data_IF_853276628903
#
_entry.id   IF_853276628903
#
_cell.length_a   1.000
_cell.length_b   1.000
_cell.length_c   1.000
_cell.angle_alpha   90.00
_cell.angle_beta   90.00
_cell.angle_gamma   90.00
#
_symmetry.space_group_name_H-M   'P 1'
#
loop_
_entity.id
_entity.type
_entity.pdbx_description
1 polymer ?
#
# COMPACT_ATOMS: atom_id res chain seq x y z
N UNK A 1 13.92 -16.76 -15.08
CA UNK A 1 13.25 -17.67 -13.74
C UNK A 1 12.34 -16.64 -13.66
N UNK A 2 10.77 -16.72 -14.27
CA UNK A 2 9.62 -16.18 -13.60
C UNK A 2 8.89 -16.44 -12.71
N UNK A 3 9.19 -15.50 -11.50
CA UNK A 3 8.65 -16.40 -10.06
C UNK A 3 6.88 -15.93 -10.26
N UNK A 4 6.44 -16.35 -10.96
CA UNK A 4 4.72 -16.36 -11.04
C UNK A 4 4.26 -16.67 -9.75
N UNK A 5 4.32 -15.00 -8.89
CA UNK A 5 3.58 -14.91 -7.79
C UNK A 5 1.96 -14.46 -8.17
N UNK A 6 1.14 -16.01 -7.62
CA UNK A 6 -0.19 -16.25 -7.74
C UNK A 6 -0.63 -15.05 -6.70
N UNK A 7 -0.16 -14.75 -5.70
CA UNK A 7 -0.73 -13.41 -5.08
C UNK A 7 -0.83 -12.02 -5.93
N UNK A 8 0.31 -11.36 -6.48
CA UNK A 8 1.08 -10.23 -7.12
C UNK A 8 0.04 -10.11 -8.37
N UNK A 9 0.08 -10.82 -9.28
CA UNK A 9 -0.37 -11.94 -10.61
C UNK A 9 -2.43 -11.04 -10.34
N UNK A 10 -2.74 -11.86 -9.54
CA UNK A 10 -4.42 -11.22 -8.81
C UNK A 10 -4.30 -10.25 -8.33
N UNK A 11 -3.62 -9.78 -7.61
CA UNK A 11 -3.72 -8.25 -7.57
C UNK A 11 -3.53 -7.10 -8.42
N UNK A 12 -2.79 -7.25 -9.24
CA UNK A 12 -2.82 -6.83 -10.79
C UNK A 12 -4.04 -6.85 -11.67
N UNK A 13 -4.60 -8.08 -11.58
CA UNK A 13 -5.31 -7.69 -12.53
C UNK A 13 -6.63 -7.54 -11.42
N UNK A 14 -7.01 -7.07 -9.78
CA UNK A 14 -7.83 -6.47 -9.30
C UNK A 14 -7.76 -4.84 -9.55
N UNK A 15 -6.52 -4.46 -9.54
CA UNK A 15 -6.30 -3.23 -9.99
C UNK A 15 -6.36 -2.87 -11.03
N UNK A 16 -6.20 -3.76 -12.01
CA UNK A 16 -6.20 -3.11 -13.38
C UNK A 16 -8.04 -3.16 -14.10
N UNK A 17 -8.84 -4.43 -13.48
CA UNK A 17 -9.93 -4.44 -14.32
C UNK A 17 -10.85 -3.87 -12.96
N UNK A 18 -10.71 -3.21 -11.96
CA UNK A 18 -11.59 -2.68 -10.85
C UNK A 18 -12.31 -3.74 -9.90
N UNK A 19 -12.57 -4.84 -10.12
CA UNK A 19 -13.52 -5.98 -10.28
C UNK A 19 -12.86 -6.09 -8.24
N UNK A 20 -13.90 -6.71 -7.39
CA UNK A 20 -14.22 -7.02 -6.26
C UNK A 20 -14.10 -8.40 -6.18
N UNK A 21 -13.63 -9.49 -5.51
CA UNK A 21 -13.78 -10.79 -5.02
C UNK A 21 -14.50 -10.74 -3.25
N UNK A 22 -15.01 -11.64 -3.88
CA UNK A 22 -16.40 -12.09 -2.31
C UNK A 22 -15.10 -12.10 -1.44
N UNK A 23 -15.52 -11.74 -0.29
CA UNK A 23 -15.16 -11.98 0.76
C UNK A 23 -16.12 -12.19 2.11
N UNK A 24 -15.70 -12.76 3.31
CA UNK A 24 -16.29 -12.79 4.82
C UNK A 24 -15.54 -12.34 5.48
N UNK A 25 -15.59 -11.44 6.36
CA UNK A 25 -15.02 -11.53 7.82
C UNK A 25 -14.39 -9.85 7.09
N UNK A 26 -13.14 -9.47 7.90
CA UNK A 26 -12.42 -8.22 7.98
C UNK A 26 -11.79 -8.40 6.92
N UNK A 27 -11.75 -7.06 6.71
CA UNK A 27 -10.68 -6.92 5.94
C UNK A 27 -9.48 -5.88 6.42
N UNK A 28 -8.30 -6.04 5.90
CA UNK A 28 -6.82 -5.03 5.95
C UNK A 28 -6.56 -4.57 4.52
N UNK A 29 -6.21 -3.25 4.74
CA UNK A 29 -5.94 -2.37 3.76
C UNK A 29 -4.44 -2.15 3.66
N UNK A 30 -3.72 -1.88 2.95
CA UNK A 30 -2.34 -1.71 3.03
C UNK A 30 -2.25 -0.29 2.01
N UNK A 31 -1.39 0.53 2.48
CA UNK A 31 -1.24 1.82 1.34
C UNK A 31 0.46 2.41 1.54
N UNK A 32 0.14 2.12 0.01
CA UNK A 32 2.02 2.57 -0.47
C UNK A 32 1.46 3.89 -1.06
N UNK A 33 2.25 5.29 -0.82
CA UNK A 33 2.17 6.49 -1.33
C UNK A 33 3.20 6.90 -1.85
N UNK A 34 3.51 6.09 -3.02
CA UNK A 34 4.56 6.22 -3.78
C UNK A 34 4.78 6.83 -4.47
N UNK A 35 5.99 7.60 -5.10
CA UNK A 35 6.45 9.07 -6.14
C UNK A 35 5.34 9.35 -6.98
N UNK A 36 4.89 8.05 -8.15
CA UNK A 36 4.81 7.81 -9.02
C UNK A 36 3.19 7.87 -8.93
N UNK A 37 2.59 6.33 -7.96
CA UNK A 37 1.00 6.24 -7.71
C UNK A 37 1.00 6.00 -6.47
N UNK A 38 -0.19 6.26 -5.95
CA UNK A 38 -0.41 6.08 -5.14
C UNK A 38 -1.90 4.81 -5.06
N UNK A 39 -1.31 3.55 -3.90
CA UNK A 39 -2.06 2.58 -4.38
C UNK A 39 -2.94 2.03 -3.16
N UNK A 40 -3.65 1.03 -3.15
CA UNK A 40 -4.48 0.88 -1.88
C UNK A 40 -4.77 -0.36 -2.38
N UNK A 41 -4.69 -1.48 -1.42
CA UNK A 41 -4.49 -3.20 -1.72
C UNK A 41 -5.66 -3.24 -0.48
N UNK A 42 -6.58 -4.42 -1.22
CA UNK A 42 -7.47 -5.00 0.08
C UNK A 42 -7.21 -6.23 0.18
N UNK A 43 -7.10 -6.53 1.09
CA UNK A 43 -6.94 -8.09 1.69
C UNK A 43 -7.83 -9.14 2.74
N UNK A 44 -8.28 -9.82 2.59
CA UNK A 44 -8.94 -10.84 3.43
C UNK A 44 -8.05 -11.06 5.21
N UNK A 45 -8.35 -12.09 5.60
CA UNK A 45 -7.47 -12.36 7.28
C UNK A 45 -6.38 -13.25 6.30
N UNK A 46 -6.67 -14.06 5.36
CA UNK A 46 -5.74 -15.33 4.61
C UNK A 46 -4.73 -14.21 3.82
N UNK A 47 -4.86 -13.32 3.82
CA UNK A 47 -3.88 -12.43 2.82
C UNK A 47 -4.38 -12.30 1.39
N UNK A 48 -5.56 -13.12 1.29
CA UNK A 48 -5.84 -13.40 -0.11
C UNK A 48 -6.18 -11.59 -0.67
N UNK A 49 -6.03 -11.45 -2.15
CA UNK A 49 -6.37 -9.95 -2.46
C UNK A 49 -7.59 -10.00 -3.00
N UNK A 50 -8.23 -9.02 -2.57
CA UNK A 50 -9.93 -8.79 -2.15
C UNK A 50 -10.56 -7.50 -3.87
N UNK A 51 -9.47 -6.29 -3.09
CA UNK A 51 -9.76 -5.51 -4.07
C UNK A 51 -8.48 -4.47 -4.22
N UNK A 52 -8.07 -3.76 -5.20
CA UNK A 52 -6.57 -2.61 -5.15
C UNK A 52 -7.25 -1.51 -6.15
N UNK A 53 -6.57 -0.42 -5.73
CA UNK A 53 -6.93 0.95 -6.81
C UNK A 53 -5.70 1.52 -6.60
N UNK A 54 -5.50 2.16 -7.99
CA UNK A 54 -4.23 2.69 -8.09
C UNK A 54 -4.90 3.87 -8.86
N UNK A 55 -3.73 5.44 -8.07
CA UNK A 55 -3.68 6.37 -9.36
C UNK A 55 -2.67 7.08 -8.91
N UNK A 56 -2.03 7.60 -9.95
CA UNK A 56 -1.03 8.83 -10.11
C UNK A 56 -1.41 9.85 -9.28
N UNK A 57 -0.55 10.13 -9.15
CA UNK A 57 0.38 11.03 -7.12
C UNK A 57 1.02 11.74 -7.83
N UNK A 58 1.31 13.10 -7.62
CA UNK A 58 2.81 13.99 -7.68
C UNK A 58 2.92 15.13 -6.07
N UNK A 59 2.35 14.23 -5.12
CA UNK A 59 2.14 14.77 -3.82
C UNK A 59 3.10 14.45 -3.05
N UNK A 60 3.99 13.44 -3.50
CA UNK A 60 5.39 12.79 -3.01
C UNK A 60 6.59 12.54 -3.97
N UNK A 61 7.38 12.76 -3.19
CA UNK A 61 8.81 12.80 -4.17
C UNK A 61 9.86 12.30 -2.93
N UNK A 62 10.07 11.22 -3.32
CA UNK A 62 11.29 10.42 -2.37
C UNK A 62 11.07 10.25 -1.27
N UNK A 63 10.43 9.33 -0.95
CA UNK A 63 9.70 9.63 0.17
C UNK A 63 9.21 10.58 1.23
N UNK A 64 9.00 11.65 0.65
CA UNK A 64 8.59 12.75 1.41
C UNK A 64 7.13 13.39 1.05
N UNK A 65 6.16 13.66 1.63
CA UNK A 65 5.05 14.34 1.39
C UNK A 65 5.94 15.88 1.22
N UNK A 66 5.21 16.50 -0.09
CA UNK A 66 5.78 17.25 -0.61
C UNK A 66 4.11 18.26 -1.01
N UNK A 67 3.23 17.41 -0.92
CA UNK A 67 1.76 18.41 -0.78
C UNK A 67 0.98 17.48 0.44
N UNK A 68 0.58 18.02 1.23
CA UNK A 68 0.09 17.27 2.41
C UNK A 68 -1.65 17.03 2.11
N UNK A 69 -2.22 18.13 1.42
CA UNK A 69 -3.61 18.11 1.50
C UNK A 69 -3.81 17.68 0.23
N UNK A 70 -3.21 17.48 -0.93
CA UNK A 70 -3.42 16.46 -1.65
C UNK A 70 -3.67 15.51 -1.72
N UNK A 71 -2.36 14.80 -1.23
CA UNK A 71 -2.18 13.57 -0.69
C UNK A 71 -3.43 12.84 0.39
N UNK A 72 -3.91 13.89 1.11
CA UNK A 72 -4.95 13.55 1.99
C UNK A 72 -6.48 13.42 0.77
N UNK A 73 -6.82 14.24 -0.10
CA UNK A 73 -7.74 14.24 -0.50
C UNK A 73 -7.52 12.70 -1.18
N UNK A 74 -6.76 12.59 -2.01
CA UNK A 74 -6.36 11.67 -2.82
C UNK A 74 -6.29 9.99 -1.89
N UNK A 75 -5.92 9.91 -0.96
CA UNK A 75 -6.08 8.93 0.03
C UNK A 75 -8.18 8.53 0.03
N UNK A 76 -8.85 10.10 0.76
CA UNK A 76 -9.65 10.09 0.93
C UNK A 76 -10.72 9.19 -0.29
N UNK A 77 -10.35 9.91 -1.48
CA UNK A 77 -10.95 9.44 -2.78
C UNK A 77 -10.88 7.67 -3.00
N UNK A 78 -9.70 7.27 -2.78
CA UNK A 78 -9.56 5.94 -3.16
C UNK A 78 -9.91 4.91 -2.09
N UNK A 79 -10.04 5.52 -0.94
CA UNK A 79 -10.88 4.57 0.37
C UNK A 79 -12.43 5.17 -0.27
N UNK A 80 -12.92 5.61 0.03
CA UNK A 80 -14.58 6.48 -0.88
C UNK A 80 -15.18 5.05 -1.82
N UNK A 81 -14.03 5.34 -3.06
CA UNK A 81 -14.53 3.96 -4.23
C UNK A 81 -14.47 2.84 -3.59
N UNK A 82 -13.06 2.35 -2.82
CA UNK A 82 -13.02 0.78 -2.39
C UNK A 82 -14.38 0.41 -1.43
N UNK A 83 -14.47 1.02 -0.50
CA UNK A 83 -15.84 0.70 0.27
C UNK A 83 -16.72 0.91 -0.38
N UNK A 84 -17.41 1.73 -1.09
CA UNK A 84 -18.48 1.97 -2.40
C UNK A 84 -18.75 0.67 -2.75
N UNK A 85 -17.59 -0.47 -3.91
CA UNK A 85 -17.29 -1.34 -4.46
C UNK A 85 -17.08 -2.25 -3.17
N UNK A 86 -17.29 -2.43 -2.01
CA UNK A 86 -17.03 -4.04 -0.80
C UNK A 86 -18.58 -3.81 -0.57
N UNK A 87 -18.63 -2.37 -0.13
CA UNK A 87 -19.77 -2.30 0.10
C UNK A 87 -19.76 -2.74 1.64
N UNK A 88 -18.56 -1.76 2.37
CA UNK A 88 -17.97 -1.79 3.64
C UNK A 88 -17.22 -1.24 3.94
N UNK A 89 -17.58 -0.58 5.30
CA UNK A 89 -15.87 0.41 6.12
C UNK A 89 -14.99 -0.35 6.11
N UNK A 90 -13.70 0.43 5.58
CA UNK A 90 -12.35 0.25 6.10
C UNK A 90 -11.71 1.28 6.92
N UNK A 91 -11.98 0.55 8.09
CA UNK A 91 -11.58 1.89 9.30
C UNK A 91 -10.16 1.61 9.36
N UNK A 92 -9.05 0.25 9.16
CA UNK A 92 -7.84 0.46 9.46
C UNK A 92 -6.71 0.18 8.27
N UNK A 93 -5.81 0.68 8.23
CA UNK A 93 -4.72 0.83 7.27
C UNK A 93 -3.36 0.44 8.31
N UNK A 94 -2.43 -0.01 6.93
CA UNK A 94 -0.78 -0.03 7.55
C UNK A 94 -0.41 0.35 6.17
N UNK A 95 0.44 1.18 6.53
CA UNK A 95 1.53 1.96 5.40
C UNK A 95 2.81 1.16 5.32
N UNK A 96 2.86 1.09 3.99
CA UNK A 96 4.15 0.74 3.33
C UNK A 96 5.40 1.93 3.45
N UNK A 97 6.45 2.89 3.55
CA UNK A 97 7.45 3.54 2.97
C UNK A 97 8.75 3.45 2.83
N UNK A 98 9.80 3.83 2.16
CA UNK A 98 10.66 3.01 1.80
C UNK A 98 11.77 3.59 2.83
N UNK A 99 12.82 2.54 2.70
CA UNK A 99 13.59 2.41 4.06
C UNK A 99 14.36 3.48 4.39
N UNK A 100 15.10 3.92 5.40
CA UNK A 100 16.08 5.14 6.17
C UNK A 100 14.71 6.72 6.26
N UNK A 101 13.92 6.69 5.56
CA UNK A 101 12.96 7.66 5.57
C UNK A 101 12.63 8.16 7.13
N UNK A 102 13.16 9.63 7.33
CA UNK A 102 13.35 10.44 8.97
C UNK A 102 11.59 10.07 9.43
N UNK A 103 11.76 9.88 10.86
CA UNK A 103 10.54 10.03 11.66
C UNK A 103 9.78 10.71 11.84
N UNK A 104 10.23 12.26 10.95
CA UNK A 104 9.03 12.92 10.62
C UNK A 104 8.60 12.57 9.43
N UNK A 105 8.79 12.35 8.56
CA UNK A 105 8.62 11.78 6.94
C UNK A 105 7.48 10.55 6.95
N UNK A 106 7.84 9.46 8.58
CA UNK A 106 6.91 8.49 8.74
C UNK A 106 5.73 9.09 9.31
N UNK A 107 5.66 10.13 9.75
CA UNK A 107 4.71 10.74 11.05
C UNK A 107 4.39 11.20 9.83
N UNK A 108 4.65 11.73 8.82
CA UNK A 108 3.41 12.79 7.90
C UNK A 108 3.19 11.82 6.99
N UNK A 109 3.33 10.85 6.56
CA UNK A 109 3.13 9.47 5.96
C UNK A 109 1.08 9.17 7.08
N UNK A 110 1.83 8.73 8.12
CA UNK A 110 0.64 8.69 9.38
C UNK A 110 -0.18 9.55 8.74
N UNK A 111 -0.22 10.94 9.56
CA UNK A 111 -0.98 11.74 9.35
C UNK A 111 -1.58 12.28 8.16
N UNK A 112 -1.70 11.29 7.15
CA UNK A 112 -2.43 11.81 5.81
C UNK A 112 -3.28 10.80 5.53
N UNK A 113 -2.73 9.49 6.23
CA UNK A 113 -3.76 8.18 6.47
C UNK A 113 -4.56 8.98 7.41
N UNK A 114 -4.59 9.32 8.14
CA UNK A 114 -5.07 9.73 9.81
C UNK A 114 -6.39 10.72 8.91
N UNK A 115 -6.05 11.50 8.31
CA UNK A 115 -6.09 12.80 7.85
C UNK A 115 -7.69 11.84 6.29
N UNK A 116 -7.14 11.05 6.20
CA UNK A 116 -8.27 10.03 4.97
C UNK A 116 -9.42 9.22 5.93
N UNK A 117 -9.44 9.24 7.09
CA UNK A 117 -10.17 8.60 8.31
C UNK A 117 -9.78 7.22 8.43
N UNK A 118 -8.68 6.60 8.15
CA UNK A 118 -7.82 5.55 8.91
C UNK A 118 -7.75 5.48 9.86
N UNK A 119 -7.62 4.62 10.62
CA UNK A 119 -6.43 4.26 12.36
C UNK A 119 -5.59 3.22 11.60
N UNK A 120 -4.49 4.29 11.75
CA UNK A 120 -2.73 3.19 11.18
C UNK A 120 -2.63 2.58 12.32
N UNK A 121 -2.76 0.89 11.66
CA UNK A 121 -2.32 -0.03 12.77
C UNK A 121 -0.96 -0.34 12.47
N UNK A 122 -0.04 -0.34 11.69
CA UNK A 122 1.42 -0.50 11.48
C UNK A 122 1.78 0.46 10.30
N UNK A 123 3.47 0.79 10.26
CA UNK A 123 3.99 1.30 9.22
C UNK A 123 5.66 0.47 8.99
N UNK A 124 5.59 -0.03 7.97
CA UNK A 124 6.57 -1.17 7.34
C UNK A 124 7.43 -0.54 6.30
N UNK A 125 8.48 -0.62 5.94
CA UNK A 125 9.21 -0.69 4.98
C UNK A 125 9.50 -1.63 3.91
N UNK A 126 9.10 -0.92 2.40
CA UNK A 126 8.76 -1.86 1.49
C UNK A 126 9.49 -2.85 1.11
N UNK A 127 10.65 -2.96 1.32
CA UNK A 127 11.17 -4.32 0.70
C UNK A 127 10.83 -5.03 2.14
N UNK A 128 10.58 -5.03 3.33
CA UNK A 128 10.49 -5.80 4.58
C UNK A 128 8.71 -6.80 3.99
N UNK A 129 7.86 -5.65 3.61
CA UNK A 129 6.42 -5.49 2.93
C UNK A 129 6.32 -6.43 1.93
N UNK A 130 7.19 -6.09 0.71
CA UNK A 130 7.64 -7.37 -0.07
C UNK A 130 8.12 -8.55 0.15
N UNK A 131 9.20 -8.88 1.24
CA UNK A 131 9.53 -10.12 1.54
C UNK A 131 8.27 -10.80 2.15
N UNK A 132 7.86 -10.45 3.27
CA UNK A 132 6.54 -11.19 3.36
C UNK A 132 5.37 -11.93 2.19
N UNK A 133 5.36 -10.82 1.22
CA UNK A 133 4.04 -11.29 0.07
C UNK A 133 5.30 -12.32 -0.15
N UNK A 134 6.26 -12.35 -0.84
CA UNK A 134 6.92 -13.31 -1.56
C UNK A 134 7.79 -14.40 -0.94
N UNK A 135 7.54 -14.35 0.65
CA UNK A 135 7.69 -15.27 1.49
C UNK A 135 9.26 -15.50 1.63
N UNK A 136 9.76 -14.57 1.72
CA UNK A 136 11.88 -14.50 1.54
C UNK A 136 12.15 -14.64 2.77
N UNK A 137 12.76 -15.49 3.56
CA UNK A 137 13.08 -15.35 4.71
C UNK A 137 15.02 -15.31 4.98
N UNK A 138 15.32 -15.23 3.67
CA UNK A 138 16.90 -15.26 3.52
C UNK A 138 17.13 -15.21 2.15
N UNK A 139 17.80 -13.58 2.16
CA UNK A 139 18.81 -12.98 1.18
C UNK A 139 18.63 -11.22 0.89
N UNK A 140 17.89 -10.84 -0.11
CA UNK A 140 17.86 -9.40 -0.58
C UNK A 140 16.56 -9.33 -1.39
N UNK A 141 16.12 -8.21 -0.56
CA UNK A 141 15.08 -7.86 -1.40
C UNK A 141 14.96 -6.36 -1.75
N UNK A 142 15.01 -6.42 -3.19
CA UNK A 142 15.54 -4.51 -3.92
C UNK A 142 14.22 -4.01 -4.78
N UNK A 143 13.24 -3.27 -4.18
CA UNK A 143 12.50 -2.20 -4.21
C UNK A 143 12.72 -1.24 -4.94
N UNK A 144 12.27 -1.68 -6.49
CA UNK A 144 12.35 -0.06 -7.03
C UNK A 144 11.50 0.55 -7.56
N UNK A 145 11.26 1.48 -6.96
CA UNK A 145 10.08 2.67 -7.18
C UNK A 145 10.22 3.66 -8.38
N UNK A 146 9.05 4.75 -8.47
CA UNK A 146 9.38 5.91 -9.30
C UNK A 146 10.64 6.67 -8.68
N UNK A 147 10.27 6.79 -7.90
CA UNK A 147 11.91 7.92 -7.00
C UNK A 147 12.78 7.66 -5.97
N UNK A 148 12.66 6.16 -5.70
CA UNK A 148 13.23 5.02 -4.18
C UNK A 148 13.75 4.24 -4.92
N UNK A 149 14.32 3.67 -4.29
CA UNK A 149 15.34 2.23 -4.60
C UNK A 149 15.60 1.81 -2.97
N UNK A 150 14.66 1.67 -2.26
CA UNK A 150 14.93 0.23 -0.90
C UNK A 150 15.73 -1.28 -1.35
N UNK A 151 16.51 -1.34 -0.39
CA UNK A 151 17.29 -2.79 -0.62
C UNK A 151 16.89 -3.08 1.39
N UNK A 152 16.57 -4.09 1.31
CA UNK A 152 16.68 -4.98 2.48
C UNK A 152 17.08 -6.51 2.62
N UNK A 153 17.76 -5.99 3.65
CA UNK A 153 18.87 -7.85 3.57
C UNK A 153 18.13 -8.84 5.15
N UNK A 154 17.73 -9.73 4.46
CA UNK A 154 17.19 -10.66 5.35
C UNK A 154 17.66 -12.08 5.97
N UNK A 155 18.09 -12.35 7.10
CA UNK A 155 19.26 -13.39 7.42
C UNK A 155 18.02 -14.47 8.68
#
# INVERSE_FOLDING_TARGET
MELKNRTLSNFADLVQTGECKKFKGRLKVGVDLGTANTVLAVVDTTNRPIAGISAPSQAIRDGVIVNYYESVQLVTRLKAELEEKLKTELPYAAAAIPPGVSEGSSKSIQYVLEGAGFEVSNIVDEPTAAAAVLKISDGAVVDVGGGTTGISILK
#
